data_IF_076470404079
#
_entry.id   IF_076470404079
#
_cell.length_a   1.000
_cell.length_b   1.000
_cell.length_c   1.000
_cell.angle_alpha   90.00
_cell.angle_beta   90.00
_cell.angle_gamma   90.00
#
_symmetry.space_group_name_H-M   'P 1'
#
loop_
_entity.id
_entity.type
_entity.pdbx_description
1 polymer ?
#
# COMPACT_ATOMS: atom_id res chain seq x y z
N UNK A 1 2.77 3.45 -4.13
CA UNK A 1 3.74 2.62 -3.42
C UNK A 1 3.18 3.06 -1.87
N UNK A 2 3.34 2.16 -1.01
CA UNK A 2 3.18 2.43 0.35
C UNK A 2 3.62 1.64 1.18
N UNK A 3 4.49 2.39 1.93
CA UNK A 3 4.91 1.52 3.36
C UNK A 3 4.12 1.22 4.34
N UNK A 4 3.86 0.39 5.21
CA UNK A 4 2.90 -0.12 6.05
C UNK A 4 3.83 -0.72 7.13
N UNK A 5 3.71 -0.07 8.60
CA UNK A 5 4.24 -0.19 9.53
C UNK A 5 3.64 -1.04 10.50
N UNK A 6 3.97 -2.23 11.17
CA UNK A 6 3.32 -3.19 12.21
C UNK A 6 4.13 -3.50 13.18
N UNK A 7 3.00 -3.21 14.31
CA UNK A 7 3.89 -3.31 15.67
C UNK A 7 3.15 -4.31 16.03
N UNK A 8 4.11 -5.40 16.67
CA UNK A 8 4.12 -6.43 17.12
C UNK A 8 4.17 -6.59 18.87
N UNK A 9 3.08 -6.94 19.73
CA UNK A 9 3.64 -7.18 21.55
C UNK A 9 3.89 -8.87 21.19
N UNK A 10 4.54 -9.09 21.98
CA UNK A 10 4.64 -10.38 22.26
C UNK A 10 3.92 -10.75 24.19
N UNK A 11 3.44 -11.31 24.11
CA UNK A 11 2.42 -11.75 25.66
C UNK A 11 2.94 -11.88 26.81
N UNK A 12 3.96 -12.33 26.77
CA UNK A 12 4.91 -12.89 27.94
C UNK A 12 5.90 -12.00 28.13
N UNK A 13 6.90 -10.45 27.44
CA UNK A 13 7.50 -9.75 27.36
C UNK A 13 7.47 -8.38 26.76
N UNK A 14 7.90 -7.15 28.00
CA UNK A 14 7.34 -6.48 27.24
C UNK A 14 8.13 -5.65 25.88
N UNK A 15 8.58 -6.77 25.31
CA UNK A 15 9.33 -6.76 24.06
C UNK A 15 8.33 -6.36 22.96
N UNK A 16 8.62 -5.45 21.85
CA UNK A 16 7.78 -5.14 20.67
C UNK A 16 9.32 -5.03 19.56
N UNK A 17 8.27 -5.81 18.67
CA UNK A 17 8.82 -5.73 17.49
C UNK A 17 8.20 -4.42 16.30
N UNK A 18 9.02 -4.48 15.44
CA UNK A 18 8.07 -3.84 14.37
C UNK A 18 8.38 -4.74 12.68
N UNK A 19 7.34 -4.89 12.34
CA UNK A 19 7.35 -4.99 10.72
C UNK A 19 7.01 -3.91 9.82
N UNK A 20 7.73 -3.94 8.57
CA UNK A 20 7.64 -2.76 7.58
C UNK A 20 7.31 -4.00 6.39
N UNK A 21 6.41 -3.72 5.39
CA UNK A 21 5.60 -4.22 4.57
C UNK A 21 5.99 -2.89 3.55
N UNK A 22 6.28 -3.51 2.17
CA UNK A 22 6.13 -2.06 0.80
C UNK A 22 4.77 -2.95 0.36
N UNK A 23 3.73 -1.75 0.45
CA UNK A 23 2.16 -2.88 -0.08
C UNK A 23 1.96 -1.73 -1.57
N UNK A 24 1.77 -2.55 -3.00
CA UNK A 24 1.32 -1.82 -4.14
C UNK A 24 0.12 -1.85 -4.26
N UNK A 25 -0.36 -0.45 -4.39
CA UNK A 25 -1.95 -0.03 -5.16
C UNK A 25 -1.85 0.83 -6.01
N UNK A 26 -3.32 0.71 -6.48
CA UNK A 26 -3.42 1.38 -7.70
C UNK A 26 -4.66 1.13 -8.39
N UNK A 27 -5.14 2.26 -9.06
CA UNK A 27 -6.59 2.80 -9.39
C UNK A 27 -6.83 3.14 -11.44
N UNK A 28 -7.71 2.83 -11.75
CA UNK A 28 -7.81 3.67 -13.46
C UNK A 28 -8.51 4.73 -12.69
N UNK A 29 -9.37 5.38 -14.02
CA UNK A 29 -10.55 6.48 -14.28
C UNK A 29 -10.42 7.46 -13.75
N UNK A 30 -11.22 8.49 -13.61
CA UNK A 30 -11.24 9.91 -13.28
C UNK A 30 -12.75 9.94 -12.68
N UNK A 31 -12.50 10.72 -11.39
CA UNK A 31 -13.86 11.34 -10.87
C UNK A 31 -14.91 10.64 -10.46
N UNK A 32 -16.25 9.90 -10.52
CA UNK A 32 -16.77 8.96 -10.52
C UNK A 32 -16.72 7.49 -11.35
N UNK A 33 -15.78 7.99 -12.22
CA UNK A 33 -15.33 6.10 -12.61
C UNK A 33 -14.35 5.42 -12.42
N UNK A 34 -13.62 5.73 -10.73
CA UNK A 34 -12.56 5.07 -10.35
C UNK A 34 -12.89 4.13 -10.06
N UNK A 35 -11.64 3.01 -10.43
CA UNK A 35 -12.27 1.82 -10.31
C UNK A 35 -10.30 1.49 -9.22
N UNK A 36 -10.36 0.43 -7.89
CA UNK A 36 -9.24 -0.21 -7.80
C UNK A 36 -8.92 -0.83 -8.79
N UNK A 37 -7.49 -1.43 -8.78
CA UNK A 37 -7.22 -2.51 -9.98
C UNK A 37 -6.61 -3.38 -9.17
N UNK A 38 -6.52 -4.74 -9.34
CA UNK A 38 -5.91 -5.70 -8.92
C UNK A 38 -4.63 -5.79 -8.67
N UNK A 39 -3.75 -6.23 -7.35
CA UNK A 39 -2.86 -6.08 -7.09
C UNK A 39 -1.39 -7.11 -8.93
N UNK A 40 -2.29 -7.73 -9.09
CA UNK A 40 -1.67 -8.40 -10.33
C UNK A 40 -1.36 -7.22 -11.35
N UNK A 41 -2.50 -6.47 -11.96
CA UNK A 41 -2.60 -5.09 -12.91
C UNK A 41 -1.13 -4.47 -12.55
N UNK A 42 -1.80 -4.07 -11.25
CA UNK A 42 -1.05 -3.04 -10.88
C UNK A 42 0.40 -3.14 -10.86
N UNK A 43 0.83 -4.41 -10.10
CA UNK A 43 2.64 -5.28 -11.03
C UNK A 43 2.64 -5.09 -12.06
N UNK A 44 1.82 -5.25 -12.87
CA UNK A 44 1.86 -5.46 -14.52
C UNK A 44 2.61 -3.94 -15.13
N UNK A 45 1.86 -3.39 -14.63
CA UNK A 45 1.67 -2.11 -14.98
C UNK A 45 2.99 -1.24 -14.70
N UNK A 46 3.42 -1.43 -13.15
CA UNK A 46 4.56 -0.71 -13.02
C UNK A 46 5.68 -1.50 -13.49
N UNK A 47 5.91 -2.61 -13.61
CA UNK A 47 6.72 -3.42 -14.54
C UNK A 47 6.98 -3.25 -15.82
N UNK A 48 5.80 -3.12 -16.74
CA UNK A 48 6.07 -2.82 -18.00
C UNK A 48 5.56 -1.92 -18.43
N UNK A 49 5.15 -0.71 -18.01
CA UNK A 49 5.01 1.08 -18.34
C UNK A 49 6.55 1.28 -19.05
N UNK A 50 6.59 1.61 -19.81
CA UNK A 50 7.95 2.14 -20.82
C UNK A 50 7.16 3.37 -20.87
N UNK A 51 8.33 4.69 -20.46
CA UNK A 51 8.19 5.96 -21.28
C UNK A 51 8.55 6.45 -22.91
N UNK A 52 7.49 6.29 -23.32
CA UNK A 52 7.57 6.90 -24.56
C UNK A 52 7.84 8.49 -25.04
N UNK A 53 8.01 9.35 -24.28
CA UNK A 53 7.79 10.75 -24.38
C UNK A 53 8.27 11.69 -23.08
N UNK A 54 8.73 12.40 -23.09
CA UNK A 54 8.70 13.12 -21.79
C UNK A 54 7.90 14.57 -21.98
N UNK A 55 7.02 14.50 -20.27
CA UNK A 55 6.03 15.53 -20.44
C UNK A 55 6.75 16.83 -20.18
N UNK A 56 6.46 18.01 -20.01
CA UNK A 56 6.84 19.04 -19.77
C UNK A 56 7.01 19.35 -18.22
N UNK A 57 7.88 19.76 -16.93
CA UNK A 57 7.45 19.80 -15.44
C UNK A 57 6.78 20.46 -14.78
N UNK A 58 5.38 21.22 -15.76
CA UNK A 58 4.91 22.03 -15.33
C UNK A 58 3.54 20.99 -15.33
N UNK A 59 3.78 20.57 -16.53
CA UNK A 59 2.57 18.97 -16.32
C UNK A 59 2.71 18.08 -15.69
N UNK A 60 3.81 17.73 -15.49
CA UNK A 60 4.13 16.85 -13.93
C UNK A 60 3.78 17.14 -12.91
N UNK A 61 4.14 18.53 -12.89
CA UNK A 61 3.56 18.75 -11.28
C UNK A 61 2.28 19.12 -11.22
N UNK A 62 1.05 19.31 -12.81
CA UNK A 62 -0.11 19.51 -12.06
C UNK A 62 -0.59 18.20 -11.54
N UNK A 63 0.16 17.51 -12.54
CA UNK A 63 -1.11 15.59 -12.03
C UNK A 63 -0.75 15.11 -11.48
N UNK A 64 0.68 15.29 -10.65
CA UNK A 64 1.31 14.69 -9.21
C UNK A 64 0.39 15.48 -8.30
N UNK A 65 0.14 17.06 -8.24
CA UNK A 65 -0.35 17.75 -7.26
C UNK A 65 -2.36 17.35 -6.90
N UNK A 66 -2.26 17.03 -8.26
CA UNK A 66 -4.43 16.97 -8.82
C UNK A 66 -4.73 14.78 -8.41
N UNK A 67 -3.19 14.15 -8.45
CA UNK A 67 -3.46 12.72 -8.11
C UNK A 67 -3.32 12.90 -6.42
N UNK A 68 -2.41 13.52 -5.53
CA UNK A 68 -2.04 13.71 -4.27
C UNK A 68 -3.39 13.98 -3.49
N UNK A 69 -4.44 15.22 -4.29
CA UNK A 69 -5.72 15.26 -3.71
C UNK A 69 -6.57 14.25 -4.09
N UNK A 70 -6.57 13.98 -4.89
CA UNK A 70 -7.55 12.41 -5.12
C UNK A 70 -7.27 12.08 -4.15
N UNK A 71 -5.89 11.30 -3.60
CA UNK A 71 -5.29 10.14 -2.94
C UNK A 71 -6.18 10.46 -1.18
N UNK A 72 -6.53 11.61 -0.96
CA UNK A 72 -7.30 11.90 0.44
C UNK A 72 -8.26 11.23 0.26
N UNK A 73 -8.63 10.92 -0.54
CA UNK A 73 -10.40 10.73 -0.73
C UNK A 73 -10.01 8.85 -0.85
N UNK A 74 -8.98 8.29 -0.31
CA UNK A 74 -9.08 6.75 -0.18
C UNK A 74 -7.95 6.98 1.46
N UNK A 75 -8.00 7.98 2.06
CA UNK A 75 -7.65 8.11 3.39
C UNK A 75 -8.16 6.55 3.95
N UNK A 76 -9.48 6.83 4.38
CA UNK A 76 -9.99 5.36 4.89
C UNK A 76 -9.91 3.88 4.83
N UNK A 77 -9.92 3.85 2.82
CA UNK A 77 -9.64 2.72 2.09
C UNK A 77 -8.01 2.39 2.45
N UNK A 78 -7.23 3.43 2.86
CA UNK A 78 -5.79 2.90 3.56
C UNK A 78 -5.65 2.63 4.59
N UNK A 79 -6.40 3.12 5.48
CA UNK A 79 -6.46 2.45 6.67
C UNK A 79 -7.18 1.37 7.30
N UNK A 80 -8.33 0.94 6.47
CA UNK A 80 -8.66 -0.38 6.31
C UNK A 80 -7.46 -1.32 5.71
N UNK A 81 -7.29 -1.37 4.84
CA UNK A 81 -5.64 -2.08 4.13
C UNK A 81 -4.57 -2.14 5.37
N UNK A 82 -4.48 -1.22 6.09
CA UNK A 82 -3.51 -1.14 7.39
C UNK A 82 -3.78 -2.16 8.28
N UNK A 83 -5.26 -2.21 8.62
CA UNK A 83 -5.95 -3.02 9.61
C UNK A 83 -5.40 -4.49 9.19
N UNK A 84 -6.32 -4.82 8.07
CA UNK A 84 -6.12 -6.11 7.12
C UNK A 84 -4.91 -6.67 7.23
N UNK A 85 -3.95 -6.26 6.92
CA UNK A 85 -2.40 -6.38 6.66
C UNK A 85 -2.17 -6.96 8.24
N UNK A 86 -1.95 -6.28 8.81
CA UNK A 86 -1.77 -6.13 10.68
C UNK A 86 -2.57 -7.82 11.05
N UNK A 87 -3.77 -8.05 10.72
CA UNK A 87 -4.78 -9.25 10.75
C UNK A 87 -3.83 -10.31 10.49
N UNK A 88 -3.54 -10.44 9.03
CA UNK A 88 -3.30 -11.21 8.01
C UNK A 88 -1.39 -11.79 8.86
N UNK A 89 -0.92 -11.21 9.27
CA UNK A 89 0.38 -11.07 10.01
C UNK A 89 -0.01 -12.07 11.29
N UNK A 90 -0.82 -11.37 12.12
CA UNK A 90 -0.85 -12.43 13.27
C UNK A 90 -1.08 -13.72 12.95
N UNK A 91 -2.29 -13.76 11.97
CA UNK A 91 -2.83 -15.01 11.81
C UNK A 91 -1.66 -16.01 11.41
N UNK A 92 -1.01 -15.21 10.21
CA UNK A 92 0.30 -16.21 9.77
C UNK A 92 0.84 -16.66 10.68
N UNK A 93 1.59 -16.10 11.85
CA UNK A 93 2.45 -16.03 13.28
C UNK A 93 1.56 -17.05 14.24
N UNK A 94 0.19 -17.07 14.02
CA UNK A 94 -0.50 -17.89 14.78
C UNK A 94 -0.55 -19.67 14.04
N UNK A 95 -1.17 -19.81 12.97
CA UNK A 95 -0.27 -20.48 12.14
C UNK A 95 1.21 -21.45 12.47
N UNK A 96 1.99 -20.08 12.68
CA UNK A 96 3.50 -20.83 12.87
C UNK A 96 3.48 -21.50 14.53
N UNK A 97 2.63 -20.98 15.47
CA UNK A 97 2.61 -21.47 17.24
C UNK A 97 2.35 -22.58 17.09
N UNK A 98 1.80 -23.54 16.16
CA UNK A 98 1.46 -24.67 15.79
C UNK A 98 2.67 -25.72 15.63
N UNK A 99 3.65 -24.53 15.22
CA UNK A 99 4.91 -25.81 14.69
C UNK A 99 6.03 -24.85 15.78
N UNK A 100 5.79 -24.44 16.40
CA UNK A 100 7.34 -23.49 17.09
C UNK A 100 6.75 -23.32 18.30
N UNK A 101 6.72 -24.16 19.69
CA UNK A 101 6.78 -24.16 20.74
C UNK A 101 7.81 -23.34 21.64
N UNK A 102 6.91 -21.95 21.64
CA UNK A 102 7.98 -20.95 22.68
C UNK A 102 7.95 -19.49 22.76
N UNK A 103 6.98 -18.92 21.53
CA UNK A 103 6.70 -17.30 21.60
C UNK A 103 5.22 -17.10 21.39
N UNK A 104 4.43 -16.45 21.87
CA UNK A 104 3.51 -15.84 21.60
C UNK A 104 3.11 -14.73 21.75
N UNK A 105 2.49 -14.46 20.78
CA UNK A 105 2.10 -12.88 20.42
C UNK A 105 0.73 -12.51 20.53
N UNK A 106 0.65 -10.76 21.10
CA UNK A 106 -0.78 -10.74 21.74
C UNK A 106 -1.46 -9.94 20.73
N UNK A 107 -0.88 -9.07 20.05
CA UNK A 107 -1.60 -8.43 18.90
C UNK A 107 -0.68 -7.72 18.23
N UNK A 108 -1.43 -7.43 16.71
CA UNK A 108 -0.30 -6.74 15.87
C UNK A 108 -1.07 -5.56 15.27
N UNK A 109 -0.79 -4.35 15.71
CA UNK A 109 -1.19 -2.91 15.31
C UNK A 109 -0.64 -2.15 14.56
N UNK A 110 -1.93 -1.67 13.17
CA UNK A 110 -1.06 -1.32 12.19
C UNK A 110 -0.77 0.51 13.07
N UNK A 111 0.56 0.91 12.52
CA UNK A 111 0.92 2.43 12.42
C UNK A 111 0.18 3.37 11.26
N UNK A 112 -0.53 3.96 11.98
CA UNK A 112 -1.64 5.05 10.64
C UNK A 112 -1.26 6.52 11.25
N UNK A 113 -1.72 7.18 9.36
CA UNK A 113 -1.57 6.40 8.46
C UNK A 113 -0.27 5.82 8.16
N UNK A 114 -0.35 4.98 6.90
CA UNK A 114 -0.12 4.55 5.87
C UNK A 114 0.98 5.60 5.70
N UNK A 115 2.93 4.99 5.41
CA UNK A 115 3.23 6.45 4.35
C UNK A 115 3.45 6.26 2.81
N UNK A 116 2.92 7.33 1.89
CA UNK A 116 2.74 6.81 1.00
C UNK A 116 4.41 7.28 0.28
N UNK A 117 5.20 6.14 -0.27
CA UNK A 117 6.58 6.62 -0.90
C UNK A 117 6.81 6.50 -2.04
N UNK A 118 5.89 6.33 -2.71
CA UNK A 118 5.96 6.72 -4.28
C UNK A 118 5.02 6.49 -5.08
N UNK A 119 4.22 7.66 -5.92
CA UNK A 119 3.50 7.64 -6.40
C UNK A 119 3.68 7.77 -8.55
N UNK A 120 3.23 6.69 -9.15
CA UNK A 120 3.29 6.67 -10.25
C UNK A 120 2.27 7.00 -11.27
N UNK A 121 2.32 7.99 -11.77
CA UNK A 121 1.02 8.34 -12.83
C UNK A 121 1.21 7.85 -14.17
N UNK A 122 0.74 6.44 -14.37
CA UNK A 122 0.75 6.01 -15.97
C UNK A 122 -0.55 6.24 -16.79
N UNK A 123 -0.22 7.56 -18.15
CA UNK A 123 -1.05 7.95 -18.81
C UNK A 123 -1.07 7.02 -20.20
N UNK A 124 -1.52 6.70 -20.40
CA UNK A 124 -1.84 5.80 -21.87
C UNK A 124 -1.58 7.19 -23.06
N UNK A 125 -0.95 6.14 -23.83
CA UNK A 125 -0.73 6.27 -25.27
C UNK A 125 -2.17 7.00 -26.12
N UNK A 126 -2.31 8.11 -26.23
CA UNK A 126 -3.69 8.63 -26.83
C UNK A 126 -3.67 7.94 -28.37
N UNK A 127 -4.70 7.01 -28.51
CA UNK A 127 -4.75 6.30 -30.00
C UNK A 127 -5.38 7.27 -31.10
N UNK A 128 -4.32 7.76 -32.25
CA UNK A 128 -4.77 8.87 -32.69
C UNK A 128 -6.13 8.88 -33.70
#
# INVERSE_FOLDING_TARGET
MLRMRIVIKEKFSKREMIAEEMFLWGYQGSGDKMNTLDYSEVKKLLQNATSIMNLSEERQQSDISRELECLKQYEQKFLDLAIARAENLVSAHDRFKDLVAGRQYEKATPVLPPDIIGLYILIPEPKL
#
